data_IF_875189416801
#
_entry.id   IF_875189416801
#
_cell.length_a   1.000
_cell.length_b   1.000
_cell.length_c   1.000
_cell.angle_alpha   90.00
_cell.angle_beta   90.00
_cell.angle_gamma   90.00
#
_symmetry.space_group_name_H-M   'P 1'
#
loop_
_entity.id
_entity.type
_entity.pdbx_description
1 polymer ?
#
# COMPACT_ATOMS: atom_id res chain seq x y z
N UNK A 1 6.54 -18.61 -33.84
CA UNK A 1 8.13 -19.25 -32.79
C UNK A 1 7.13 -18.01 -31.60
N UNK A 2 7.09 -18.66 -30.50
CA UNK A 2 6.67 -17.85 -29.37
C UNK A 2 8.18 -17.42 -29.00
N UNK A 3 8.33 -16.23 -28.54
CA UNK A 3 9.46 -16.23 -27.54
C UNK A 3 9.66 -16.64 -25.87
N UNK A 4 10.08 -16.87 -25.39
CA UNK A 4 10.48 -17.33 -23.98
C UNK A 4 11.12 -16.26 -23.42
N UNK A 5 10.37 -15.26 -22.58
CA UNK A 5 10.59 -13.36 -22.31
C UNK A 5 11.10 -13.92 -21.27
N UNK A 6 10.67 -14.75 -20.49
CA UNK A 6 11.59 -15.60 -19.02
C UNK A 6 13.34 -15.58 -18.94
N UNK A 7 13.55 -16.25 -20.23
CA UNK A 7 14.97 -16.42 -20.71
C UNK A 7 15.79 -14.75 -20.80
N UNK A 8 14.81 -14.11 -20.97
CA UNK A 8 15.55 -12.43 -21.14
C UNK A 8 15.76 -11.81 -19.65
N UNK A 9 15.22 -12.08 -18.18
CA UNK A 9 15.19 -11.49 -17.32
C UNK A 9 16.44 -11.77 -17.08
N UNK A 10 17.56 -10.70 -15.96
CA UNK A 10 18.56 -10.81 -15.35
C UNK A 10 18.69 -12.25 -14.68
N UNK A 11 19.37 -12.78 -14.44
CA UNK A 11 20.01 -14.12 -13.86
C UNK A 11 19.60 -13.67 -12.39
N UNK A 12 19.40 -12.84 -11.42
CA UNK A 12 18.97 -12.74 -10.30
C UNK A 12 17.69 -12.94 -9.99
N UNK A 13 16.77 -12.29 -11.37
CA UNK A 13 15.07 -12.24 -11.21
C UNK A 13 14.23 -13.79 -11.34
N UNK A 14 15.54 -14.77 -12.39
CA UNK A 14 14.78 -15.96 -12.68
C UNK A 14 14.59 -16.89 -11.66
N UNK A 15 15.53 -16.76 -10.65
CA UNK A 15 15.18 -17.79 -9.54
C UNK A 15 13.98 -16.77 -7.94
N UNK A 16 13.63 -15.75 -8.45
CA UNK A 16 12.68 -15.20 -7.36
C UNK A 16 11.19 -15.82 -7.71
N UNK A 17 10.59 -15.96 -6.59
CA UNK A 17 9.16 -16.61 -6.39
C UNK A 17 8.46 -15.03 -6.59
N UNK A 18 7.41 -14.93 -7.32
CA UNK A 18 6.49 -14.14 -7.48
C UNK A 18 5.89 -13.78 -6.06
N UNK A 19 5.96 -12.39 -6.13
CA UNK A 19 5.53 -11.46 -4.85
C UNK A 19 4.22 -12.03 -4.38
N UNK A 20 3.68 -12.90 -3.48
CA UNK A 20 2.16 -12.78 -3.34
C UNK A 20 1.73 -11.79 -2.02
N UNK A 21 0.78 -10.62 -2.64
CA UNK A 21 0.39 -9.92 -1.82
C UNK A 21 -0.95 -10.30 -0.71
N UNK A 22 -0.76 -9.38 0.25
CA UNK A 22 -1.34 -10.27 2.06
C UNK A 22 -3.08 -9.66 1.16
N UNK A 23 -3.87 -10.73 1.13
CA UNK A 23 -5.23 -10.76 1.00
C UNK A 23 -5.76 -9.49 1.88
N UNK A 24 -6.61 -8.49 1.11
CA UNK A 24 -7.22 -7.69 1.46
C UNK A 24 -9.08 -7.65 2.68
N UNK A 25 -8.85 -7.02 3.58
CA UNK A 25 -9.53 -7.74 4.74
C UNK A 25 -11.09 -7.77 3.83
N UNK A 26 -11.51 -7.07 2.65
CA UNK A 26 -12.74 -6.47 1.72
C UNK A 26 -13.11 -7.66 1.01
N UNK A 27 -11.91 -8.53 0.31
CA UNK A 27 -11.78 -9.59 -0.10
C UNK A 27 -12.09 -11.17 0.21
N UNK A 28 -12.00 -10.74 1.93
CA UNK A 28 -11.77 -12.36 2.38
C UNK A 28 -13.32 -12.19 3.19
N UNK A 29 -13.87 -11.06 3.32
CA UNK A 29 -15.53 -10.26 4.09
C UNK A 29 -16.32 -11.03 2.72
N UNK A 30 -15.88 -10.56 1.09
CA UNK A 30 -16.98 -11.06 -0.13
C UNK A 30 -16.65 -12.67 -0.35
N UNK A 31 -15.66 -13.30 -0.03
CA UNK A 31 -15.30 -14.78 -0.17
C UNK A 31 -16.23 -15.59 0.56
N UNK A 32 -16.05 -15.13 2.15
CA UNK A 32 -16.55 -16.29 3.16
C UNK A 32 -17.85 -15.73 3.64
N UNK A 33 -18.26 -14.65 3.43
CA UNK A 33 -19.62 -13.89 3.63
C UNK A 33 -20.00 -13.76 5.49
N UNK A 34 -18.65 -12.94 5.56
CA UNK A 34 -17.88 -12.29 6.91
C UNK A 34 -18.65 -10.80 7.43
N UNK A 35 -18.78 -10.68 8.17
CA UNK A 35 -19.27 -8.90 8.62
C UNK A 35 -18.69 -8.99 10.18
N UNK A 36 -18.32 -7.59 10.28
CA UNK A 36 -17.56 -7.72 11.59
C UNK A 36 -15.87 -7.98 11.65
N UNK A 37 -15.25 -8.02 10.94
CA UNK A 37 -13.86 -8.65 10.87
C UNK A 37 -12.94 -7.98 12.12
N UNK A 38 -12.47 -8.36 13.11
CA UNK A 38 -11.16 -7.57 13.55
C UNK A 38 -10.48 -7.77 13.25
N UNK A 39 -9.24 -7.07 12.51
CA UNK A 39 -8.06 -7.18 11.90
C UNK A 39 -6.81 -6.90 13.30
N UNK A 40 -6.21 -7.86 13.55
CA UNK A 40 -5.24 -7.78 14.55
C UNK A 40 -4.00 -8.41 13.85
N UNK A 41 -3.31 -8.09 12.62
CA UNK A 41 -2.44 -7.64 11.80
C UNK A 41 -2.03 -6.69 11.22
N UNK A 42 -0.40 -6.50 11.01
CA UNK A 42 0.22 -5.72 10.62
C UNK A 42 0.78 -4.31 12.05
N UNK A 43 0.45 -4.70 12.81
CA UNK A 43 0.87 -4.35 14.14
C UNK A 43 -0.15 -2.36 14.25
N UNK A 44 -0.73 -2.15 13.18
CA UNK A 44 -1.43 -0.85 13.08
C UNK A 44 -2.14 -0.15 14.36
N UNK A 45 -2.08 0.96 14.52
CA UNK A 45 -3.12 1.50 15.90
C UNK A 45 -4.12 1.63 15.30
N UNK A 46 -4.59 0.76 16.87
CA UNK A 46 -6.08 0.73 16.66
C UNK A 46 -6.78 2.05 17.10
N UNK A 47 -5.94 2.90 17.30
CA UNK A 47 -6.63 4.75 17.85
C UNK A 47 -6.46 4.97 16.72
N UNK A 48 -5.95 4.69 15.08
CA UNK A 48 -6.03 5.91 14.44
C UNK A 48 -5.02 6.86 14.36
N UNK A 49 -5.06 8.11 13.67
CA UNK A 49 -4.45 9.31 13.91
C UNK A 49 -5.20 10.40 14.57
N UNK A 50 -4.17 11.16 15.45
CA UNK A 50 -4.92 12.12 15.65
C UNK A 50 -5.90 13.20 15.36
N UNK A 51 -6.62 13.94 15.96
CA UNK A 51 -7.46 14.94 15.14
C UNK A 51 -6.82 15.86 14.54
N UNK A 52 -5.72 16.85 15.07
CA UNK A 52 -4.86 17.40 14.85
C UNK A 52 -4.16 17.19 13.46
N UNK A 53 -3.50 15.86 13.11
CA UNK A 53 -3.76 15.06 11.92
C UNK A 53 -3.67 15.11 10.70
N UNK A 54 -5.77 14.68 10.88
CA UNK A 54 -6.64 14.84 10.48
C UNK A 54 -7.00 16.23 9.87
N UNK A 55 -7.00 17.21 10.42
CA UNK A 55 -7.18 18.13 9.82
C UNK A 55 -5.48 19.26 9.54
N UNK A 56 -4.79 18.88 9.38
CA UNK A 56 -3.50 18.90 8.74
C UNK A 56 -3.97 18.31 7.39
N UNK A 57 -4.30 16.81 7.15
CA UNK A 57 -4.12 16.50 5.83
C UNK A 57 -5.59 17.30 5.14
N UNK A 58 -6.34 17.10 5.45
CA UNK A 58 -7.65 17.80 4.80
C UNK A 58 -7.13 19.47 4.30
N UNK A 59 -6.44 20.42 5.22
CA UNK A 59 -5.87 21.59 4.50
C UNK A 59 -4.70 21.63 3.48
N UNK A 60 -4.24 20.69 3.41
CA UNK A 60 -3.13 20.32 2.05
C UNK A 60 -3.84 19.33 0.95
N UNK A 61 -4.75 18.78 1.41
CA UNK A 61 -5.49 17.75 0.58
C UNK A 61 -5.63 18.56 -0.91
N UNK A 62 -5.95 19.75 -1.44
CA UNK A 62 -6.09 20.49 -2.34
C UNK A 62 -4.78 20.48 -3.32
N UNK A 63 -3.23 20.45 -2.64
CA UNK A 63 -2.26 21.20 -3.22
C UNK A 63 -1.73 19.97 -3.77
N UNK A 64 -2.01 18.57 -3.05
CA UNK A 64 -1.22 17.14 -3.04
C UNK A 64 -1.01 16.60 -4.48
N UNK A 65 -1.62 17.43 -5.94
CA UNK A 65 -1.12 17.10 -6.93
C UNK A 65 0.18 17.70 -6.91
N UNK A 66 0.91 18.61 -5.79
CA UNK A 66 2.26 19.09 -6.68
C UNK A 66 3.25 18.64 -5.60
N UNK A 67 4.79 18.54 -6.10
CA UNK A 67 5.82 17.66 -5.56
C UNK A 67 5.94 18.28 -4.06
N UNK A 68 6.34 17.44 -3.05
CA UNK A 68 6.86 17.92 -2.50
C UNK A 68 8.24 18.71 -2.48
N UNK A 69 8.13 19.62 -1.37
CA UNK A 69 9.44 20.65 -1.48
C UNK A 69 11.10 19.35 -0.75
N UNK A 70 11.60 19.24 -2.59
CA UNK A 70 12.75 18.44 -2.53
C UNK A 70 14.40 18.55 -1.61
N UNK A 71 13.69 20.24 -1.48
CA UNK A 71 15.23 20.96 -0.59
C UNK A 71 14.78 20.95 1.31
N UNK A 72 13.57 20.54 1.22
CA UNK A 72 13.27 20.63 2.78
C UNK A 72 13.82 21.90 3.24
N UNK A 73 13.21 23.01 2.74
CA UNK A 73 13.52 24.43 3.14
C UNK A 73 12.50 24.71 4.01
N UNK A 74 11.04 24.35 3.56
CA UNK A 74 10.26 24.52 4.95
C UNK A 74 10.00 23.53 6.02
N UNK A 75 11.21 22.54 6.27
CA UNK A 75 10.79 21.68 7.28
C UNK A 75 11.45 21.59 8.50
#
# INVERSE_FOLDING_TARGET
MSADFFSLASPGIRGLQPYQPGKPVEELERELGLTDIVKLASNENPLGPSPSVIEAIDRVARDMARYPDGSAFRL
#
